data_IF_194403671846
#
_entry.id   IF_194403671846
#
_cell.length_a   1.000
_cell.length_b   1.000
_cell.length_c   1.000
_cell.angle_alpha   90.00
_cell.angle_beta   90.00
_cell.angle_gamma   90.00
#
_symmetry.space_group_name_H-M   'P 1'
#
loop_
_entity.id
_entity.type
_entity.pdbx_description
1 polymer ?
#
# COMPACT_ATOMS: atom_id res chain seq x y z
N UNK A 1 6.13 -22.56 17.35
CA UNK A 1 7.24 -21.43 17.54
C UNK A 1 6.37 -20.47 17.64
N UNK A 2 6.73 -20.06 18.86
CA UNK A 2 6.33 -18.06 19.04
C UNK A 2 6.36 -17.47 17.85
N UNK A 3 5.55 -16.66 17.49
CA UNK A 3 5.99 -15.59 15.97
C UNK A 3 6.64 -14.95 17.29
N UNK A 4 8.09 -14.71 16.64
CA UNK A 4 9.16 -13.65 17.20
C UNK A 4 7.93 -11.91 17.62
N UNK A 5 8.33 -11.45 18.62
CA UNK A 5 7.50 -10.21 18.27
C UNK A 5 8.67 -8.91 19.05
N UNK A 6 8.67 -8.35 18.71
CA UNK A 6 9.58 -6.75 18.68
C UNK A 6 8.93 -5.75 19.61
N UNK A 7 9.25 -5.66 20.75
CA UNK A 7 9.01 -4.99 22.10
C UNK A 7 9.47 -3.71 22.51
N UNK A 8 10.84 -3.60 21.31
CA UNK A 8 11.78 -2.63 21.79
C UNK A 8 12.63 -1.83 20.20
N UNK A 9 12.89 -0.58 20.71
CA UNK A 9 13.44 -0.09 19.32
C UNK A 9 14.83 -0.46 18.98
N UNK A 10 15.46 -1.10 20.19
CA UNK A 10 16.72 -2.29 20.45
C UNK A 10 16.62 -3.58 19.69
N UNK A 11 15.58 -4.23 19.83
CA UNK A 11 15.12 -5.36 19.39
C UNK A 11 14.68 -5.17 17.59
N UNK A 12 13.96 -3.76 17.51
CA UNK A 12 13.68 -3.86 15.95
C UNK A 12 15.22 -3.53 15.05
N UNK A 13 15.83 -2.89 15.93
CA UNK A 13 17.09 -2.62 14.70
C UNK A 13 18.13 -3.48 14.80
N UNK A 14 18.15 -4.16 15.95
CA UNK A 14 18.64 -5.61 15.41
C UNK A 14 18.22 -6.32 14.64
N UNK A 15 16.74 -6.87 14.64
CA UNK A 15 16.28 -6.88 13.30
C UNK A 15 16.24 -6.57 11.72
N UNK A 16 16.02 -5.38 11.73
CA UNK A 16 16.95 -4.47 10.84
C UNK A 16 18.28 -4.83 10.14
N UNK A 17 19.17 -4.59 10.79
CA UNK A 17 20.69 -5.28 10.72
C UNK A 17 20.78 -6.88 10.74
N UNK A 18 19.96 -7.60 11.02
CA UNK A 18 20.11 -9.19 10.79
C UNK A 18 19.23 -9.46 9.36
N UNK A 19 18.52 -8.16 8.69
CA UNK A 19 18.30 -8.76 7.46
C UNK A 19 19.35 -8.32 6.86
N UNK A 20 19.85 -7.36 6.72
CA UNK A 20 21.19 -6.71 6.23
C UNK A 20 22.14 -7.65 5.68
N UNK A 21 22.30 -8.56 7.06
CA UNK A 21 23.53 -9.35 7.04
C UNK A 21 23.16 -10.47 6.16
N UNK A 22 21.63 -11.38 6.66
CA UNK A 22 21.48 -12.56 5.68
C UNK A 22 21.22 -12.08 4.14
N UNK A 23 21.18 -10.66 3.60
CA UNK A 23 21.69 -10.18 1.84
C UNK A 23 23.00 -10.19 1.49
N UNK A 24 23.84 -10.62 2.27
CA UNK A 24 25.09 -10.35 2.21
C UNK A 24 25.64 -8.77 2.02
N UNK A 25 25.21 -8.05 2.97
CA UNK A 25 25.95 -6.51 3.32
C UNK A 25 26.22 -6.99 4.50
N UNK A 26 27.54 -6.93 4.60
CA UNK A 26 28.35 -6.66 5.78
C UNK A 26 28.54 -4.92 6.30
N UNK A 27 28.50 -4.21 7.17
CA UNK A 27 28.96 -2.90 7.51
C UNK A 27 28.22 -2.29 6.36
N UNK A 28 27.06 -2.52 5.71
CA UNK A 28 26.71 -2.14 4.44
C UNK A 28 26.96 -1.67 3.46
N UNK A 29 28.51 -2.79 3.00
CA UNK A 29 28.97 -3.15 1.95
C UNK A 29 28.42 -4.56 1.58
N UNK A 30 28.72 -4.97 0.02
CA UNK A 30 28.63 -5.67 -0.81
C UNK A 30 29.66 -6.98 -0.04
N UNK A 31 28.95 -8.14 0.30
CA UNK A 31 30.03 -9.43 0.89
C UNK A 31 30.39 -10.60 -0.04
N UNK A 32 29.63 -10.75 -1.12
CA UNK A 32 30.03 -11.35 -2.62
C UNK A 32 29.71 -11.38 -3.81
N UNK A 33 30.09 -11.31 -4.91
CA UNK A 33 29.50 -11.44 -6.50
C UNK A 33 27.81 -11.25 -6.73
N UNK A 34 26.74 -12.20 -5.41
CA UNK A 34 25.53 -12.95 -5.80
C UNK A 34 24.87 -11.57 -5.51
N UNK A 35 25.40 -9.84 -5.11
CA UNK A 35 24.84 -9.02 -5.04
C UNK A 35 24.28 -8.19 -6.05
N UNK A 36 25.30 -8.13 -7.10
CA UNK A 36 25.38 -7.33 -7.86
C UNK A 36 24.17 -7.64 -8.89
N UNK A 37 24.73 -9.40 -9.12
CA UNK A 37 23.09 -10.03 -9.95
C UNK A 37 21.79 -9.85 -9.04
N UNK A 38 21.41 -9.92 -8.11
CA UNK A 38 20.37 -9.97 -7.71
C UNK A 38 19.85 -8.30 -7.38
N UNK A 39 21.15 -7.10 -8.00
CA UNK A 39 20.01 -5.76 -7.99
C UNK A 39 20.28 -5.80 -9.30
N UNK A 40 20.95 -6.16 -10.41
CA UNK A 40 20.90 -6.33 -11.60
C UNK A 40 19.10 -6.84 -12.25
N UNK A 41 18.85 -8.04 -11.36
CA UNK A 41 17.63 -8.42 -11.47
C UNK A 41 16.82 -8.07 -10.67
N UNK A 42 16.98 -7.17 -9.59
CA UNK A 42 15.66 -6.40 -9.31
C UNK A 42 15.43 -4.67 -10.44
N UNK A 43 16.43 -4.54 -10.66
CA UNK A 43 16.24 -3.02 -11.40
C UNK A 43 15.73 -3.83 -12.80
N UNK A 44 15.73 -4.90 -13.39
CA UNK A 44 14.98 -5.69 -14.79
C UNK A 44 13.68 -6.03 -14.44
N UNK A 45 13.30 -6.41 -13.18
CA UNK A 45 11.99 -6.57 -12.99
C UNK A 45 11.35 -5.82 -12.28
N UNK A 46 11.68 -4.52 -12.07
CA UNK A 46 11.65 -2.99 -11.55
C UNK A 46 10.80 -2.46 -13.00
N UNK A 47 12.08 -2.98 -14.14
CA UNK A 47 11.35 -1.62 -15.40
C UNK A 47 10.21 -2.92 -16.03
N UNK A 48 10.28 -3.93 -16.16
CA UNK A 48 9.08 -4.72 -16.98
C UNK A 48 8.10 -4.88 -16.17
N UNK A 49 7.87 -5.01 -14.80
CA UNK A 49 6.96 -5.06 -14.33
C UNK A 49 6.16 -3.77 -13.90
N UNK A 50 6.40 -2.69 -14.31
CA UNK A 50 5.85 -1.60 -14.05
C UNK A 50 5.90 -0.52 -14.74
N UNK A 51 5.00 -0.51 -16.10
CA UNK A 51 5.01 0.13 -17.20
C UNK A 51 3.94 1.66 -17.25
N UNK A 52 3.15 0.97 -16.06
CA UNK A 52 2.59 2.78 -15.24
C UNK A 52 2.77 2.94 -14.12
N UNK A 53 3.52 3.90 -13.83
CA UNK A 53 4.15 5.00 -12.84
C UNK A 53 2.74 5.04 -11.23
N UNK A 54 1.86 4.14 -11.58
CA UNK A 54 0.43 5.34 -10.77
C UNK A 54 -0.36 3.58 -10.38
N UNK A 55 0.25 2.65 -11.00
CA UNK A 55 -0.10 1.51 -9.98
C UNK A 55 0.05 1.34 -8.76
N UNK A 56 1.06 1.87 -8.25
CA UNK A 56 1.64 1.50 -7.44
C UNK A 56 0.43 2.67 -5.97
N UNK A 57 -0.06 3.31 -6.13
CA UNK A 57 -1.25 3.99 -5.28
C UNK A 57 -2.05 2.71 -4.78
N UNK A 58 -2.67 2.42 -6.28
CA UNK A 58 -3.53 1.23 -5.70
C UNK A 58 -3.19 -0.06 -5.04
N UNK A 59 -1.68 -0.50 -5.00
CA UNK A 59 -0.93 -1.11 -4.15
C UNK A 59 -1.13 -0.85 -3.05
N UNK A 60 -0.54 0.40 -2.58
CA UNK A 60 -0.55 1.29 -1.41
C UNK A 60 -2.13 0.74 -0.68
N UNK A 61 -2.80 1.07 -1.51
CA UNK A 61 -4.53 1.12 -0.71
C UNK A 61 -4.92 -0.50 -0.64
N UNK A 62 -4.20 -1.36 -1.56
CA UNK A 62 -4.52 -2.85 -0.93
C UNK A 62 -3.80 -3.00 0.01
N UNK A 63 -2.26 -2.77 0.19
CA UNK A 63 -1.71 -3.25 1.46
C UNK A 63 -2.30 -2.58 2.52
N UNK A 64 -2.86 -1.29 2.45
CA UNK A 64 -3.87 -0.74 3.93
C UNK A 64 -4.97 -1.79 3.79
N UNK A 65 -5.36 -2.76 2.69
CA UNK A 65 -6.51 -3.11 2.83
C UNK A 65 -6.47 -4.55 3.46
N UNK A 66 -5.34 -5.15 3.57
CA UNK A 66 -4.85 -6.41 3.79
C UNK A 66 -4.29 -6.07 5.12
N UNK A 67 -4.10 -5.22 5.75
CA UNK A 67 -3.46 -5.08 7.16
C UNK A 67 -4.19 -5.34 8.49
N UNK A 68 -3.58 -5.73 9.56
CA UNK A 68 -4.35 -5.69 10.71
C UNK A 68 -4.95 -4.71 11.36
N UNK A 69 -6.31 -4.06 11.78
CA UNK A 69 -6.50 -3.30 12.60
C UNK A 69 -7.13 -3.90 13.71
N UNK A 70 -7.01 -2.79 14.87
CA UNK A 70 -7.59 -3.34 16.29
C UNK A 70 -8.91 -3.27 16.68
N UNK A 71 -9.87 -4.14 17.17
CA UNK A 71 -11.04 -3.78 17.35
C UNK A 71 -11.70 -2.43 17.68
N UNK A 72 -13.05 -2.29 16.84
CA UNK A 72 -13.27 -1.32 17.15
C UNK A 72 -12.91 -0.15 16.38
N UNK A 73 -11.89 0.27 15.67
CA UNK A 73 -11.79 1.12 14.96
C UNK A 73 -11.52 1.57 13.70
N UNK A 74 -12.19 2.44 12.98
CA UNK A 74 -12.49 2.79 12.10
C UNK A 74 -11.20 2.55 10.68
N UNK A 75 -10.82 1.69 10.01
CA UNK A 75 -9.35 1.36 9.19
C UNK A 75 -9.56 2.70 8.14
N UNK A 76 -8.10 3.68 8.17
CA UNK A 76 -8.36 4.64 7.57
C UNK A 76 -7.12 4.87 7.31
N UNK A 77 -7.07 5.32 5.54
CA UNK A 77 -5.83 5.42 4.67
C UNK A 77 -5.65 6.73 4.49
N UNK A 78 -4.33 8.03 5.09
CA UNK A 78 -4.34 9.18 4.67
C UNK A 78 -2.79 9.28 3.67
N UNK A 79 -3.32 9.94 2.38
CA UNK A 79 -2.13 10.64 1.32
C UNK A 79 -1.88 12.60 2.01
N UNK A 80 -1.07 12.59 1.82
CA UNK A 80 -0.07 14.07 2.31
C UNK A 80 0.80 14.10 0.88
N UNK A 81 0.26 14.82 0.20
CA UNK A 81 1.82 16.03 -0.69
C UNK A 81 1.72 16.84 -0.07
N UNK A 82 3.23 17.11 -0.33
CA UNK A 82 4.03 18.33 0.34
C UNK A 82 4.61 19.06 -1.06
N UNK A 83 4.61 20.08 -0.81
CA UNK A 83 5.10 20.99 -2.01
C UNK A 83 6.38 20.61 -2.33
N UNK A 84 7.55 20.08 -1.56
CA UNK A 84 8.87 19.68 -2.29
C UNK A 84 9.27 17.99 -2.90
N UNK A 85 7.75 17.60 -3.15
CA UNK A 85 7.87 16.14 -3.89
C UNK A 85 8.36 15.55 -2.94
N UNK A 86 7.19 15.13 -1.79
CA UNK A 86 7.32 14.37 -0.82
C UNK A 86 5.80 13.61 -0.48
N UNK A 87 5.80 12.91 -0.51
CA UNK A 87 4.46 12.05 0.12
C UNK A 87 4.50 11.07 1.19
N UNK A 88 3.72 12.07 2.24
CA UNK A 88 3.19 10.73 3.61
C UNK A 88 2.32 10.11 3.27
N UNK A 89 2.21 8.92 3.78
CA UNK A 89 1.08 7.98 3.85
C UNK A 89 0.95 7.85 5.46
N UNK A 90 -0.42 7.63 5.53
CA UNK A 90 -0.40 7.42 7.07
C UNK A 90 -1.73 6.57 7.11
N UNK A 91 -1.46 5.42 7.89
CA UNK A 91 -2.53 3.97 8.29
C UNK A 91 -2.57 3.90 9.69
N UNK A 92 -3.70 3.72 10.08
CA UNK A 92 -4.14 2.94 11.47
C UNK A 92 -4.20 1.54 11.69
N UNK A 93 -3.48 1.01 11.42
CA UNK A 93 -3.34 -0.48 11.56
C UNK A 93 -2.75 -0.96 12.94
N UNK A 94 -2.46 -1.09 13.29
CA UNK A 94 -1.55 -2.03 14.51
C UNK A 94 -0.28 -2.19 14.87
N UNK A 95 0.27 -2.13 13.14
CA UNK A 95 1.54 -1.90 13.54
C UNK A 95 2.59 -3.12 12.61
N UNK A 96 3.53 -2.96 12.28
CA UNK A 96 4.37 -3.72 11.89
C UNK A 96 5.12 -4.99 12.46
N UNK A 97 5.02 -6.24 12.27
CA UNK A 97 5.70 -6.95 12.88
C UNK A 97 6.53 -7.61 12.37
N UNK A 98 7.47 -8.45 12.76
CA UNK A 98 8.86 -8.55 11.54
C UNK A 98 8.56 -9.61 10.38
N UNK A 99 7.36 -10.02 10.45
CA UNK A 99 6.87 -11.03 9.32
C UNK A 99 6.22 -9.80 8.19
N UNK A 100 5.71 -8.17 8.94
CA UNK A 100 5.27 -7.27 7.64
C UNK A 100 6.70 -6.80 7.41
N UNK A 101 7.95 -6.72 7.93
CA UNK A 101 9.31 -5.93 7.45
C UNK A 101 9.93 -7.12 6.50
N UNK A 102 9.93 -8.24 7.03
CA UNK A 102 10.88 -9.36 5.99
C UNK A 102 9.78 -9.26 4.53
N UNK A 103 8.82 -9.46 4.56
CA UNK A 103 7.89 -9.85 3.42
C UNK A 103 8.32 -8.04 2.49
N UNK A 104 8.53 -7.03 2.81
CA UNK A 104 8.94 -5.98 1.93
C UNK A 104 10.23 -5.70 1.87
N UNK A 105 10.78 -6.92 2.11
CA UNK A 105 12.58 -6.94 1.99
C UNK A 105 12.27 -8.74 0.76
N UNK A 106 11.25 -9.28 0.81
CA UNK A 106 11.22 -10.33 -0.45
C UNK A 106 11.26 -9.52 -1.56
N UNK A 107 11.90 -10.83 -2.95
CA UNK A 107 11.24 -10.60 -3.93
C UNK A 107 11.10 -11.82 -5.13
N UNK A 108 9.72 -11.52 -5.57
CA UNK A 108 9.17 -13.08 -5.93
C UNK A 108 8.50 -13.72 -5.22
N UNK A 109 8.57 -13.73 -4.18
CA UNK A 109 7.74 -14.60 -3.48
C UNK A 109 6.91 -13.80 -2.78
N UNK A 110 5.35 -14.29 -3.05
CA UNK A 110 3.79 -13.58 -2.52
C UNK A 110 4.09 -14.05 -1.07
N UNK A 111 4.05 -14.00 0.12
CA UNK A 111 3.07 -14.30 1.14
C UNK A 111 1.73 -14.39 1.22
N UNK A 112 1.21 -14.26 0.21
CA UNK A 112 -0.32 -14.63 0.35
C UNK A 112 -0.70 -16.12 -0.19
N UNK A 113 -0.85 -16.64 1.06
CA UNK A 113 -1.50 -17.73 0.70
C UNK A 113 -3.42 -17.85 1.19
N UNK A 114 -3.76 -19.22 0.01
CA UNK A 114 -5.00 -19.19 0.18
C UNK A 114 -6.18 -18.64 -0.32
N UNK A 115 -7.30 -18.17 0.47
CA UNK A 115 -8.69 -17.33 0.21
C UNK A 115 -8.08 -15.53 0.06
N UNK A 116 -6.41 -15.43 0.65
CA UNK A 116 -6.15 -14.07 -0.09
C UNK A 116 -5.90 -13.42 -1.57
N UNK A 117 -5.75 -14.34 -1.69
CA UNK A 117 -5.36 -14.75 -3.60
C UNK A 117 -6.85 -14.91 -4.12
N UNK A 118 -7.54 -15.36 -3.84
CA UNK A 118 -9.18 -15.92 -4.47
C UNK A 118 -9.83 -14.18 -4.53
N UNK A 119 -9.61 -13.23 -4.12
CA UNK A 119 -9.89 -11.80 -4.35
C UNK A 119 -9.59 -11.03 -5.42
N UNK A 120 -8.87 -11.20 -6.23
CA UNK A 120 -8.91 -10.99 -7.54
C UNK A 120 -8.06 -9.64 -7.70
N UNK A 121 -7.44 -8.90 -6.77
CA UNK A 121 -7.07 -7.59 -6.69
C UNK A 121 -5.54 -7.60 -6.87
N UNK A 122 -4.54 -7.12 -7.55
CA UNK A 122 -2.76 -7.42 -7.76
C UNK A 122 -2.53 -7.56 -6.33
N UNK A 123 -1.24 -8.10 -6.67
CA UNK A 123 -0.48 -8.55 -5.26
C UNK A 123 0.06 -9.78 -4.93
N UNK A 124 -0.11 -10.70 -6.51
CA UNK A 124 0.38 -12.14 -6.27
C UNK A 124 1.53 -12.33 -6.78
N UNK A 125 2.65 -11.25 -7.29
CA UNK A 125 3.72 -11.56 -7.01
C UNK A 125 4.77 -11.22 -6.09
N UNK A 126 4.78 -10.47 -4.65
CA UNK A 126 5.56 -10.08 -3.71
C UNK A 126 6.51 -9.01 -4.04
N UNK A 127 6.01 -8.03 -5.52
CA UNK A 127 6.90 -7.31 -5.85
C UNK A 127 6.09 -6.04 -5.11
N UNK A 128 4.92 -5.69 -4.84
CA UNK A 128 3.73 -4.58 -5.23
C UNK A 128 4.45 -3.52 -4.29
N UNK A 129 5.16 -3.59 -3.38
CA UNK A 129 5.30 -2.37 -2.57
C UNK A 129 7.04 -1.53 -3.25
N UNK A 130 7.32 -2.59 -4.30
CA UNK A 130 8.66 -2.05 -4.72
C UNK A 130 8.16 -1.55 -6.04
N UNK A 131 7.01 -1.34 -6.33
CA UNK A 131 6.27 -0.11 -7.05
C UNK A 131 6.83 0.79 -7.14
N UNK A 132 6.66 1.28 -5.83
CA UNK A 132 6.93 2.74 -5.12
C UNK A 132 8.34 3.44 -5.62
N UNK A 133 9.32 2.86 -6.11
CA UNK A 133 10.64 2.54 -6.52
C UNK A 133 10.36 3.30 -7.90
N UNK A 134 9.23 3.53 -8.61
CA UNK A 134 9.02 4.32 -10.05
C UNK A 134 9.05 5.97 -9.38
N UNK A 135 8.35 6.01 -8.39
CA UNK A 135 8.22 7.36 -8.12
C UNK A 135 9.43 8.02 -7.00
N UNK A 136 9.54 7.09 -6.13
CA UNK A 136 10.59 7.99 -5.42
C UNK A 136 11.51 6.90 -5.15
N UNK A 137 12.95 7.98 -4.93
CA UNK A 137 14.20 7.09 -4.72
C UNK A 137 14.37 6.71 -3.18
N UNK A 138 13.85 7.17 -2.12
CA UNK A 138 13.73 6.70 -0.70
C UNK A 138 12.44 6.72 -0.11
N UNK A 139 12.70 5.66 0.40
CA UNK A 139 10.94 5.34 1.05
C UNK A 139 11.44 5.18 2.31
N UNK A 140 10.68 6.14 3.67
CA UNK A 140 11.25 5.77 4.65
C UNK A 140 9.91 4.71 5.57
N UNK A 141 9.92 4.40 6.72
CA UNK A 141 8.97 3.98 6.88
C UNK A 141 8.98 3.94 8.57
N UNK A 142 7.89 4.29 9.13
CA UNK A 142 8.00 4.18 10.83
C UNK A 142 6.63 3.48 11.43
N UNK A 143 6.58 2.31 12.16
CA UNK A 143 5.55 1.50 12.35
C UNK A 143 5.67 0.55 13.73
N UNK A 144 5.78 1.21 14.93
CA UNK A 144 5.43 0.50 15.99
C UNK A 144 7.01 1.34 16.71
N UNK A 145 7.94 0.47 16.90
CA UNK A 145 9.43 0.38 17.07
C UNK A 145 10.00 0.22 15.98
N UNK A 146 9.96 0.18 14.68
CA UNK A 146 9.99 0.37 13.54
C UNK A 146 10.83 1.63 13.43
N UNK A 147 11.60 2.11 12.44
CA UNK A 147 12.24 3.17 12.41
C UNK A 147 13.71 3.10 10.95
N UNK A 148 13.12 2.85 9.62
CA UNK A 148 13.60 2.60 8.58
C UNK A 148 13.29 3.17 7.46
N UNK A 149 14.62 3.32 6.58
CA UNK A 149 14.14 3.55 5.06
C UNK A 149 14.86 2.61 3.76
N UNK A 150 14.21 2.58 2.96
CA UNK A 150 15.03 1.64 1.85
C UNK A 150 15.47 3.09 0.91
N UNK A 151 16.60 3.16 0.13
CA UNK A 151 17.12 4.21 -0.89
C UNK A 151 17.82 3.27 -1.88
N UNK A 152 17.05 3.79 -2.83
CA UNK A 152 17.56 3.20 -4.30
C UNK A 152 18.85 3.43 -4.53
N UNK A 153 19.58 4.29 -4.33
CA UNK A 153 21.10 4.85 -4.37
C UNK A 153 21.69 3.92 -3.82
N UNK A 154 21.57 2.87 -2.67
CA UNK A 154 22.26 1.97 -1.92
C UNK A 154 22.34 0.59 -2.39
N UNK A 155 23.27 -0.30 -2.32
CA UNK A 155 23.10 -1.98 -2.45
C UNK A 155 22.20 -2.39 -1.81
N UNK A 156 21.52 -3.05 -2.98
CA UNK A 156 19.84 -3.98 -2.40
C UNK A 156 19.24 -2.78 -1.95
N UNK A 157 19.10 -1.73 -2.19
CA UNK A 157 18.38 -0.52 -1.74
C UNK A 157 16.91 -0.20 -1.49
N UNK A 158 16.11 -1.38 -2.43
CA UNK A 158 15.03 -1.61 -2.47
C UNK A 158 14.39 -2.76 -1.82
N UNK A 159 14.97 -3.45 -1.07
CA UNK A 159 14.95 -4.95 -0.46
C UNK A 159 15.70 -5.12 0.91
N UNK A 160 16.97 -3.76 0.99
CA UNK A 160 17.70 -3.99 2.24
C UNK A 160 17.76 -3.02 2.73
N UNK A 161 16.61 -2.90 4.04
CA UNK A 161 16.90 -1.67 5.16
C UNK A 161 17.56 -1.17 5.62
N UNK A 162 17.39 -0.19 5.82
CA UNK A 162 18.96 1.06 6.50
C UNK A 162 17.56 2.01 7.64
N UNK A 163 17.90 1.01 9.02
CA UNK A 163 17.82 1.71 9.63
C UNK A 163 18.09 3.51 10.34
N UNK A 164 16.86 4.25 9.94
CA UNK A 164 17.36 5.64 10.19
C UNK A 164 15.70 6.32 10.69
N UNK A 165 15.63 7.41 10.99
CA UNK A 165 14.84 8.34 11.21
C UNK A 165 14.14 8.81 10.02
N UNK A 166 12.59 8.69 10.25
CA UNK A 166 11.99 9.57 9.44
C UNK A 166 11.84 11.08 9.31
N UNK A 167 12.01 11.85 8.04
CA UNK A 167 12.32 13.07 8.06
C UNK A 167 11.11 13.96 8.31
N UNK A 168 10.39 13.54 9.69
CA UNK A 168 8.98 14.33 9.78
C UNK A 168 8.13 13.88 11.07
N UNK A 169 7.47 14.26 12.12
CA UNK A 169 7.16 14.10 13.15
C UNK A 169 6.39 12.48 13.18
N UNK A 170 6.97 11.75 13.65
CA UNK A 170 6.00 10.30 13.80
C UNK A 170 4.99 10.58 14.69
N UNK A 171 3.52 9.44 14.16
CA UNK A 171 2.51 9.66 14.66
C UNK A 171 2.51 8.47 15.59
N UNK A 172 2.42 8.70 16.97
CA UNK A 172 1.73 7.25 17.77
C UNK A 172 0.69 6.60 17.47
N UNK A 173 1.18 4.91 17.39
CA UNK A 173 -0.85 4.72 16.89
C UNK A 173 -0.82 4.26 15.16
N UNK A 174 0.12 5.05 14.83
CA UNK A 174 0.26 5.12 12.69
C UNK A 174 1.23 4.62 12.31
N UNK A 175 1.32 4.18 11.19
CA UNK A 175 2.41 3.37 10.48
C UNK A 175 2.25 4.58 9.19
N UNK A 176 3.59 5.24 9.92
CA UNK A 176 3.95 6.06 8.34
C UNK A 176 4.33 5.88 7.37
N UNK A 177 4.47 5.44 6.05
CA UNK A 177 5.71 6.08 5.13
C UNK A 177 5.85 6.97 4.26
N UNK A 178 6.76 7.77 3.97
CA UNK A 178 7.17 8.61 3.46
C UNK A 178 8.10 8.34 2.62
N UNK A 179 7.68 9.02 1.35
CA UNK A 179 8.44 8.83 -0.32
C UNK A 179 8.96 10.41 -0.52
N UNK A 180 10.38 10.50 -0.46
CA UNK A 180 11.14 11.30 -1.38
C UNK A 180 11.29 11.09 -2.99
N UNK A 181 9.75 11.64 -3.61
CA UNK A 181 9.90 11.52 -5.08
C UNK A 181 11.16 11.37 -5.62
N UNK A 182 11.08 10.73 -6.67
CA UNK A 182 12.74 11.01 -7.72
C UNK A 182 12.57 12.23 -8.29
N UNK A 183 13.90 13.38 -8.24
CA UNK A 183 14.31 14.25 -9.27
C UNK A 183 13.38 14.35 -10.69
N UNK A 184 13.65 13.41 -11.04
CA UNK A 184 13.12 13.36 -12.65
C UNK A 184 11.35 12.59 -12.78
N UNK A 185 10.64 12.68 -11.54
CA UNK A 185 9.42 12.17 -10.91
C UNK A 185 8.34 13.10 -11.73
N UNK A 186 7.45 12.90 -12.73
CA UNK A 186 6.78 13.82 -13.07
C UNK A 186 5.46 14.40 -11.86
N UNK A 187 5.64 14.66 -11.51
CA UNK A 187 4.44 15.02 -9.99
C UNK A 187 3.59 15.26 -10.55
N UNK A 188 3.09 15.84 -11.48
CA UNK A 188 1.59 16.60 -12.03
C UNK A 188 0.53 15.24 -11.79
N UNK A 189 1.48 14.59 -12.64
CA UNK A 189 0.61 12.96 -12.79
C UNK A 189 0.31 12.56 -11.63
N UNK A 190 0.65 12.44 -10.88
CA UNK A 190 0.90 11.76 -9.16
C UNK A 190 -0.47 12.98 -8.63
N UNK A 191 -0.29 13.92 -8.33
CA UNK A 191 -1.33 15.03 -8.15
C UNK A 191 -2.94 14.73 -9.19
N UNK A 192 -2.42 14.52 -10.05
CA UNK A 192 -4.31 14.66 -10.86
C UNK A 192 -4.50 12.36 -10.57
N UNK A 193 -3.80 12.16 -10.34
CA UNK A 193 -4.47 10.71 -9.80
C UNK A 193 -4.64 10.80 -8.52
N UNK A 194 -4.02 11.51 -7.04
CA UNK A 194 -4.44 11.45 -5.73
C UNK A 194 -5.64 12.26 -5.87
N UNK A 195 -6.07 13.11 -6.84
CA UNK A 195 -7.38 13.95 -7.43
C UNK A 195 -8.82 13.13 -7.93
N UNK A 196 -8.05 12.10 -8.69
CA UNK A 196 -8.79 11.41 -9.14
C UNK A 196 -9.69 9.66 -8.94
N UNK A 197 -8.93 9.61 -7.35
CA UNK A 197 -9.11 8.41 -6.79
C UNK A 197 -10.89 8.64 -6.24
N UNK A 198 -11.30 7.89 -6.16
CA UNK A 198 -12.50 8.11 -6.25
C UNK A 198 -13.34 7.11 -5.49
N UNK A 199 -14.56 7.24 -4.97
CA UNK A 199 -14.66 6.23 -3.22
C UNK A 199 -15.83 5.54 -3.41
N UNK A 200 -15.99 5.19 -5.29
CA UNK A 200 -16.04 3.54 -5.44
C UNK A 200 -15.13 2.55 -5.23
N UNK A 201 -13.73 3.20 -5.18
CA UNK A 201 -13.00 1.82 -4.92
C UNK A 201 -12.88 1.08 -3.48
N UNK A 202 -13.69 1.56 -2.78
CA UNK A 202 -14.16 1.35 -1.24
C UNK A 202 -14.94 0.39 -1.58
N UNK A 203 -15.89 0.11 -2.43
CA UNK A 203 -16.88 -1.31 -2.67
C UNK A 203 -16.39 -2.21 -2.61
N UNK A 204 -15.06 -2.23 -3.46
CA UNK A 204 -14.46 -3.41 -3.81
C UNK A 204 -12.99 -4.19 -2.79
N UNK A 205 -12.82 -2.68 -1.38
CA UNK A 205 -12.26 -2.94 -0.42
C UNK A 205 -12.91 -3.70 0.83
N UNK A 206 -11.95 -4.91 1.70
CA UNK A 206 -12.58 -5.70 2.88
C UNK A 206 -12.80 -4.94 3.98
N UNK A 207 -11.83 -4.25 4.14
CA UNK A 207 -11.13 -4.01 5.55
C UNK A 207 -11.04 -2.36 5.43
N UNK A 208 -10.42 -1.80 4.32
CA UNK A 208 -10.30 0.19 4.49
C UNK A 208 -11.87 0.36 4.38
N UNK A 209 -11.82 1.52 5.75
CA UNK A 209 -12.76 1.90 5.38
C UNK A 209 -13.26 3.86 4.95
N UNK A 210 -12.15 4.19 5.16
CA UNK A 210 -12.16 5.73 4.26
C UNK A 210 -10.51 5.52 4.11
N UNK A 211 -10.36 6.78 3.08
CA UNK A 211 -9.50 7.50 2.30
C UNK A 211 -9.49 8.88 2.28
N UNK A 212 -8.36 9.54 2.74
CA UNK A 212 -8.46 10.71 2.47
C UNK A 212 -7.06 11.64 1.69
N UNK A 213 -7.00 12.34 1.29
CA UNK A 213 -5.81 13.03 0.47
C UNK A 213 -5.94 14.68 0.77
N UNK A 214 -4.71 15.04 1.18
CA UNK A 214 -3.95 16.58 1.29
C UNK A 214 -3.41 16.83 0.78
N UNK A 215 -3.54 17.98 -0.47
CA UNK A 215 -2.21 18.40 -1.40
C UNK A 215 -1.98 19.60 -0.84
N UNK A 216 -0.91 19.73 -0.46
CA UNK A 216 -0.30 21.31 -0.24
C UNK A 216 -0.30 22.45 -1.04
N UNK A 217 -0.77 22.97 -1.89
CA UNK A 217 -0.21 24.17 -2.65
C UNK A 217 -0.38 25.36 -2.30
N UNK A 218 0.15 26.26 -3.10
CA UNK A 218 1.10 27.61 -3.32
C UNK A 218 -0.25 28.69 -2.76
N UNK A 219 -0.96 28.66 -2.71
CA UNK A 219 -2.54 29.28 -2.68
C UNK A 219 -3.68 28.69 -1.66
N UNK A 220 -3.93 27.30 -1.94
CA UNK A 220 -5.30 26.38 -1.80
C UNK A 220 -4.35 25.12 -1.73
N UNK A 221 -5.09 24.38 -0.05
CA UNK A 221 -5.18 23.03 -0.05
C UNK A 221 -6.11 22.26 -0.89
N UNK A 222 -6.07 21.86 -1.44
CA UNK A 222 -6.63 20.51 -1.75
C UNK A 222 -7.10 19.81 -0.86
N UNK A 223 -8.45 19.30 -0.66
CA UNK A 223 -8.59 17.96 0.61
C UNK A 223 -10.01 17.61 -0.21
N UNK A 224 -9.85 16.27 -0.35
CA UNK A 224 -10.91 15.18 -0.24
C UNK A 224 -11.12 13.98 0.27
N UNK A 225 -12.44 13.66 0.91
CA UNK A 225 -12.32 12.68 1.78
C UNK A 225 -13.17 11.71 1.33
N UNK A 226 -13.09 10.17 1.45
CA UNK A 226 -13.75 9.24 0.95
C UNK A 226 -13.85 8.45 1.97
N UNK A 227 -15.49 7.90 2.80
CA UNK A 227 -15.70 6.41 3.56
C UNK A 227 -16.88 5.76 2.96
N UNK A 228 -16.81 4.67 3.23
CA UNK A 228 -17.95 3.88 3.22
C UNK A 228 -18.62 3.20 4.54
N UNK A 229 -20.14 3.12 4.71
CA UNK A 229 -20.36 2.36 5.58
C UNK A 229 -21.21 1.34 5.18
N UNK A 230 -21.19 -0.16 6.02
CA UNK A 230 -21.83 -0.63 5.44
C UNK A 230 -23.01 -1.15 6.50
N UNK A 231 -24.55 -0.86 5.27
CA UNK A 231 -25.44 -0.53 6.09
C UNK A 231 -26.49 -1.76 6.00
N UNK A 232 -27.15 -2.38 6.22
CA UNK A 232 -28.30 -3.67 6.32
C UNK A 232 -28.41 -4.07 4.73
N UNK A 233 -29.10 -5.45 4.39
CA UNK A 233 -29.51 -5.79 3.02
C UNK A 233 -28.68 -5.31 1.91
N UNK A 234 -27.32 -5.55 1.83
CA UNK A 234 -26.60 -5.47 0.63
C UNK A 234 -26.26 -4.15 0.15
N UNK A 235 -27.10 -3.04 1.44
CA UNK A 235 -26.47 -1.24 0.96
C UNK A 235 -25.12 -0.96 1.56
N UNK A 236 -24.15 -0.35 0.75
CA UNK A 236 -23.32 0.48 1.22
C UNK A 236 -23.65 1.87 0.97
N UNK A 237 -23.21 2.64 2.12
CA UNK A 237 -23.18 4.26 1.41
C UNK A 237 -21.95 4.44 1.45
N UNK A 238 -21.28 5.28 0.57
CA UNK A 238 -20.07 5.72 0.03
C UNK A 238 -20.71 7.73 0.19
N UNK A 239 -19.99 7.66 1.00
CA UNK A 239 -19.79 9.74 1.39
C UNK A 239 -18.03 10.16 0.54
N UNK A 240 -18.20 11.28 -0.15
CA UNK A 240 -17.16 11.43 -0.60
C UNK A 240 -17.53 13.39 -0.11
N UNK A 241 -16.46 13.87 0.41
CA UNK A 241 -17.02 15.64 0.78
C UNK A 241 -18.28 15.91 1.33
N UNK A 242 -18.89 15.47 2.19
CA UNK A 242 -19.99 15.46 2.84
C UNK A 242 -21.31 14.92 1.90
N UNK A 243 -21.03 14.59 0.69
CA UNK A 243 -22.16 13.82 -0.14
C UNK A 243 -21.98 12.90 -0.24
N UNK A 244 -23.36 11.91 -0.48
CA UNK A 244 -23.27 11.22 -0.45
C UNK A 244 -24.11 10.03 -1.33
N UNK A 245 -23.59 8.61 -1.85
CA UNK A 245 -24.72 7.94 -2.17
C UNK A 245 -24.47 6.64 -2.22
N UNK A 246 -25.89 6.09 -2.01
CA UNK A 246 -26.29 4.76 -1.39
C UNK A 246 -26.30 3.49 -2.51
N UNK A 247 -25.58 2.47 -2.31
CA UNK A 247 -25.23 1.37 -3.55
C UNK A 247 -25.71 -0.06 -3.16
N UNK A 248 -26.26 -0.78 -3.85
CA UNK A 248 -27.22 -1.91 -3.90
C UNK A 248 -25.73 -3.07 -4.64
N UNK A 249 -25.56 -3.78 -3.53
CA UNK A 249 -24.16 -4.61 -3.92
C UNK A 249 -24.73 -5.91 -4.14
N UNK A 250 -24.28 -6.44 -5.52
CA UNK A 250 -24.59 -7.86 -5.37
C UNK A 250 -23.56 -8.84 -5.88
N UNK A 251 -23.14 -9.68 -5.09
CA UNK A 251 -21.97 -10.46 -5.04
C UNK A 251 -22.23 -12.01 -5.27
N UNK A 252 -21.35 -12.18 -6.18
CA UNK A 252 -21.71 -13.85 -7.10
C UNK A 252 -20.42 -14.57 -7.12
N UNK A 253 -20.37 -15.47 -6.19
CA UNK A 253 -19.02 -16.35 -6.34
C UNK A 253 -19.31 -17.82 -7.40
N UNK A 254 -18.40 -17.42 -8.37
CA UNK A 254 -17.82 -18.53 -9.76
C UNK A 254 -16.96 -19.19 -8.88
N UNK A 255 -17.58 -20.98 -9.02
CA UNK A 255 -16.99 -21.61 -8.98
C UNK A 255 -16.13 -22.94 -10.28
N UNK A 256 -15.27 -23.06 -9.94
CA UNK A 256 -15.13 -24.11 -10.52
C UNK A 256 -13.79 -23.21 -12.17
N UNK A 257 -13.47 -22.69 -11.16
CA UNK A 257 -12.53 -21.57 -12.26
C UNK A 257 -11.13 -22.59 -12.80
N UNK A 258 -10.81 -22.31 -13.84
CA UNK A 258 -10.00 -23.33 -15.16
C UNK A 258 -8.66 -22.98 -14.61
N UNK A 259 -7.68 -24.01 -14.63
CA UNK A 259 -6.23 -23.59 -14.20
C UNK A 259 -5.72 -23.09 -14.77
N UNK A 260 -4.62 -21.85 -13.85
CA UNK A 260 -4.04 -21.12 -14.37
C UNK A 260 -2.55 -20.84 -13.38
N UNK A 261 -1.65 -21.68 -14.23
CA UNK A 261 -0.07 -21.51 -13.90
C UNK A 261 0.04 -19.81 -13.17
N UNK A 262 -0.22 -19.07 -13.19
CA UNK A 262 0.02 -18.00 -12.66
C UNK A 262 -1.00 -17.73 -11.19
N UNK A 263 -1.68 -18.79 -11.23
CA UNK A 263 -3.14 -18.79 -10.26
C UNK A 263 -3.10 -20.02 -9.60
N UNK A 264 -2.27 -21.08 -9.28
CA UNK A 264 -2.28 -22.34 -8.66
C UNK A 264 -3.22 -22.85 -7.79
N UNK A 265 -4.31 -23.34 -7.33
CA UNK A 265 -5.18 -23.40 -6.63
C UNK A 265 -6.02 -22.27 -6.71
N UNK A 266 -6.75 -21.26 -7.16
CA UNK A 266 -7.45 -20.49 -6.94
C UNK A 266 -8.40 -21.59 -8.06
N UNK A 267 -9.39 -22.23 -7.92
CA UNK A 267 -10.65 -22.65 -8.27
C UNK A 267 -12.49 -22.14 -8.00
N UNK A 268 -11.96 -20.51 -7.41
CA UNK A 268 -13.17 -20.20 -6.94
C UNK A 268 -12.98 -17.99 -7.50
N UNK A 269 -13.85 -17.62 -8.05
CA UNK A 269 -13.60 -16.29 -8.18
C UNK A 269 -14.93 -15.69 -7.34
N UNK A 270 -15.10 -13.96 -7.21
CA UNK A 270 -16.07 -12.97 -6.72
C UNK A 270 -15.84 -12.00 -7.72
N UNK A 271 -17.78 -11.93 -8.18
CA UNK A 271 -17.75 -10.98 -9.01
C UNK A 271 -18.75 -10.31 -8.07
N UNK A 272 -18.49 -8.41 -8.09
CA UNK A 272 -18.92 -7.55 -7.15
C UNK A 272 -19.85 -6.47 -8.01
N UNK A 273 -21.15 -6.38 -7.86
CA UNK A 273 -22.20 -4.79 -9.03
C UNK A 273 -22.02 -4.42 -7.98
N UNK A 274 -22.13 -3.51 -8.36
CA UNK A 274 -23.00 -2.18 -7.24
C UNK A 274 -23.61 -1.03 -8.84
N UNK A 275 -24.92 -0.63 -7.80
CA UNK A 275 -25.98 -0.26 -8.40
C UNK A 275 -26.21 1.09 -7.59
N UNK A 276 -25.85 2.14 -7.71
CA UNK A 276 -26.32 3.65 -7.35
C UNK A 276 -27.97 3.93 -7.38
N UNK A 277 -27.97 3.63 -5.94
CA UNK A 277 -29.72 4.51 -6.02
C UNK A 277 -30.04 5.84 -5.91
N UNK A 278 -30.45 5.89 -6.46
CA UNK A 278 -30.97 8.26 -6.41
C UNK A 278 -32.47 8.27 -5.69
N UNK A 279 -32.01 8.16 -4.48
CA UNK A 279 -33.03 8.27 -3.14
C UNK A 279 -33.67 9.87 -2.75
N UNK A 280 -32.70 10.77 -2.96
CA UNK A 280 -33.24 12.08 -3.16
C UNK A 280 -32.74 13.25 -4.63
N UNK A 281 -33.89 13.74 -4.92
CA UNK A 281 -33.63 14.69 -6.21
C UNK A 281 -32.38 15.70 -5.73
N UNK A 282 -31.33 16.05 -5.03
CA UNK A 282 -30.77 16.70 -4.54
C UNK A 282 -29.46 15.50 -4.34
N UNK A 283 -28.76 14.52 -5.53
CA UNK A 283 -27.66 13.90 -5.34
C UNK A 283 -26.84 13.96 -6.36
N UNK A 284 -25.83 13.82 -5.87
CA UNK A 284 -24.33 13.78 -6.75
C UNK A 284 -24.60 12.44 -7.63
N UNK A 285 -24.62 13.11 -8.70
CA UNK A 285 -24.52 12.00 -10.03
C UNK A 285 -22.89 11.39 -9.87
N UNK A 286 -22.49 10.11 -10.00
CA UNK A 286 -21.03 9.18 -9.72
C UNK A 286 -20.59 10.02 -10.99
N UNK A 287 -19.59 10.09 -10.99
CA UNK A 287 -18.45 10.73 -12.43
C UNK A 287 -18.62 9.64 -13.35
N UNK A 288 -19.21 10.13 -14.30
CA UNK A 288 -19.17 9.02 -15.68
C UNK A 288 -17.71 8.64 -15.86
N UNK A 289 -17.49 7.24 -16.13
CA UNK A 289 -16.38 7.17 -16.75
C UNK A 289 -15.68 8.09 -17.99
#
# INVERSE_FOLDING_TARGET
MADFEVTSQAEAKAHIAKIRHDKGLLDGKPSGPNVSDLENALTTLSDQLYQSSTHFLLEIIQNADDNAYADGVHPSLQFTYYKKGALRIDCNEIGFSPRNVEALCRVGQSTKKGEAKVNGYVGEKGIGFKSVFKAADVVWVSSGHYCFKFDRSQPLGMIAPIWEDVPAPVKSGITSMYLKLSDDYYAPRLLRELRALDSRLLIFLRRLRSISVTIAESFTNFKSSFSRIDVKNDLIRLTENDMHCDYIIKRHRVLGMPEDKRREGISSSEIVLGFPINTDGKNYEPRRE
#
